data_IF_258512173854
#
_entry.id   IF_258512173854
#
_cell.length_a   1.000
_cell.length_b   1.000
_cell.length_c   1.000
_cell.angle_alpha   90.00
_cell.angle_beta   90.00
_cell.angle_gamma   90.00
#
_symmetry.space_group_name_H-M   'P 1'
#
loop_
_entity.id
_entity.type
_entity.pdbx_description
1 polymer ?
#
# COMPACT_ATOMS: atom_id res chain seq x y z
N UNK A 1 19.03 30.45 8.29
CA UNK A 1 17.83 30.07 7.75
C UNK A 1 17.74 28.26 7.52
N UNK A 2 19.05 27.66 7.59
CA UNK A 2 19.61 26.64 6.72
C UNK A 2 19.23 25.78 7.64
N UNK A 3 19.07 25.58 9.26
CA UNK A 3 18.47 24.77 10.23
C UNK A 3 17.04 25.40 10.64
N UNK A 4 16.23 26.09 10.45
CA UNK A 4 15.03 26.09 10.40
C UNK A 4 14.06 25.32 9.77
N UNK A 5 13.18 24.43 10.81
CA UNK A 5 12.60 23.51 10.56
C UNK A 5 11.32 24.27 10.29
N UNK A 6 10.64 24.90 10.57
CA UNK A 6 9.92 25.39 10.87
C UNK A 6 9.57 27.06 10.66
N UNK A 7 8.29 27.75 9.68
CA UNK A 7 7.70 28.83 10.17
C UNK A 7 6.46 28.83 10.90
N UNK A 8 5.93 29.25 11.66
CA UNK A 8 4.87 29.93 12.56
C UNK A 8 3.86 30.80 12.03
N UNK A 9 3.43 30.16 11.10
CA UNK A 9 1.92 31.28 10.53
C UNK A 9 1.17 31.55 11.55
N UNK A 10 0.54 32.93 11.91
CA UNK A 10 -0.81 33.14 12.61
C UNK A 10 -1.86 32.73 11.43
N UNK A 11 -1.52 32.69 10.10
CA UNK A 11 -2.92 32.21 9.50
C UNK A 11 -2.95 31.13 9.27
N UNK A 12 -2.24 30.03 9.02
CA UNK A 12 -1.80 28.61 8.23
C UNK A 12 -1.47 27.44 9.11
N UNK A 13 -1.03 28.24 10.29
CA UNK A 13 0.26 27.36 11.75
C UNK A 13 1.42 27.01 11.28
N UNK A 14 2.15 25.76 11.44
CA UNK A 14 3.25 25.28 10.81
C UNK A 14 3.83 24.71 9.00
N UNK A 15 4.21 25.76 8.56
CA UNK A 15 4.36 25.81 7.59
C UNK A 15 5.95 24.62 7.72
N UNK A 16 6.17 23.87 7.24
CA UNK A 16 7.70 23.11 6.67
C UNK A 16 8.67 23.81 5.90
N UNK A 17 9.70 24.11 6.51
CA UNK A 17 10.92 24.59 5.37
C UNK A 17 11.82 23.16 5.22
N UNK A 18 12.54 23.31 4.13
CA UNK A 18 13.01 22.23 3.81
C UNK A 18 14.41 22.93 3.13
N UNK A 19 15.89 22.66 2.83
CA UNK A 19 16.69 23.11 2.51
C UNK A 19 16.66 22.41 1.58
N UNK A 20 17.26 22.74 0.04
CA UNK A 20 16.96 21.46 -1.07
C UNK A 20 18.08 20.19 -0.77
N UNK A 21 19.18 20.50 -0.48
CA UNK A 21 19.77 19.21 0.17
C UNK A 21 18.96 18.14 0.75
N UNK A 22 18.38 18.55 2.18
CA UNK A 22 17.66 18.00 2.97
C UNK A 22 16.34 17.41 2.24
N UNK A 23 15.62 17.66 1.37
CA UNK A 23 14.41 17.80 0.61
C UNK A 23 15.00 16.41 -0.75
N UNK A 24 16.09 16.70 -0.92
CA UNK A 24 16.89 14.99 -1.81
C UNK A 24 17.17 14.14 -0.95
N UNK A 25 17.58 14.53 0.30
CA UNK A 25 17.44 13.02 1.14
C UNK A 25 16.29 12.34 1.24
N UNK A 26 14.84 13.58 1.62
CA UNK A 26 14.04 13.08 1.78
C UNK A 26 13.38 11.91 0.68
N UNK A 27 13.53 12.89 -0.64
CA UNK A 27 13.04 11.66 -1.91
C UNK A 27 14.04 10.31 -1.91
N UNK A 28 15.21 10.71 -1.41
CA UNK A 28 16.21 9.02 -1.90
C UNK A 28 15.51 8.38 -1.02
N UNK A 29 15.03 8.56 0.24
CA UNK A 29 14.57 7.34 1.36
C UNK A 29 13.13 7.10 1.17
N UNK A 30 12.41 8.07 0.97
CA UNK A 30 11.18 8.00 0.98
C UNK A 30 10.37 8.01 -0.47
N UNK A 31 9.60 7.05 -0.84
CA UNK A 31 9.29 6.93 -1.80
C UNK A 31 8.45 6.47 -2.31
N UNK A 32 7.32 6.18 -1.33
CA UNK A 32 5.76 5.98 -1.58
C UNK A 32 5.05 7.47 -1.18
N UNK A 33 3.97 8.12 -1.92
CA UNK A 33 3.37 8.67 -1.55
C UNK A 33 3.06 8.95 0.15
N UNK A 34 2.33 7.62 0.25
CA UNK A 34 2.41 7.20 1.91
C UNK A 34 3.27 7.59 2.71
N UNK A 35 4.45 7.27 2.79
CA UNK A 35 5.78 7.63 3.54
C UNK A 35 6.37 9.47 3.50
N UNK A 36 5.84 9.91 2.51
CA UNK A 36 6.02 11.28 2.14
C UNK A 36 4.97 12.10 3.36
N UNK A 37 4.20 11.53 3.68
CA UNK A 37 2.64 12.16 4.33
C UNK A 37 3.13 11.96 5.97
N UNK A 38 3.55 10.94 5.84
CA UNK A 38 3.68 9.93 7.27
C UNK A 38 4.59 11.06 7.59
N UNK A 39 5.98 10.87 7.47
CA UNK A 39 7.04 11.43 7.69
C UNK A 39 6.93 12.91 7.85
N UNK A 40 5.62 13.78 6.84
CA UNK A 40 5.58 15.66 7.21
C UNK A 40 4.71 15.47 8.62
N UNK A 41 3.60 14.64 8.89
CA UNK A 41 3.07 14.40 9.87
C UNK A 41 3.81 14.11 11.21
N UNK A 42 4.96 13.15 11.50
CA UNK A 42 5.76 12.93 12.15
C UNK A 42 6.55 14.17 12.64
N UNK A 43 7.31 14.94 11.49
CA UNK A 43 8.12 15.70 11.86
C UNK A 43 8.07 16.87 12.48
N UNK A 44 6.12 17.04 12.21
CA UNK A 44 5.72 18.32 12.97
C UNK A 44 5.42 17.92 14.22
N UNK A 45 5.32 16.34 14.50
CA UNK A 45 4.88 15.96 16.02
C UNK A 45 6.36 16.32 16.63
N UNK A 46 7.46 15.52 16.36
CA UNK A 46 8.49 15.67 16.60
C UNK A 46 9.14 16.87 16.78
N UNK A 47 8.65 18.24 15.81
CA UNK A 47 8.86 19.48 16.61
C UNK A 47 8.38 19.90 17.75
N UNK A 48 6.67 19.96 17.84
CA UNK A 48 5.69 20.29 18.52
C UNK A 48 6.20 19.99 20.61
N UNK A 49 6.66 18.68 20.34
CA UNK A 49 7.19 17.80 21.87
C UNK A 49 8.54 18.58 21.88
N UNK A 50 9.77 19.09 21.20
CA UNK A 50 10.63 19.21 21.04
C UNK A 50 11.54 20.57 20.23
N UNK A 51 10.60 21.62 20.06
CA UNK A 51 10.58 22.58 20.05
C UNK A 51 12.06 23.53 19.77
N UNK A 52 12.69 23.59 21.31
CA UNK A 52 13.75 23.80 21.32
C UNK A 52 15.22 23.78 21.26
N UNK A 53 14.97 22.77 21.02
CA UNK A 53 16.12 21.28 20.41
C UNK A 53 16.33 20.72 18.90
N UNK A 54 15.23 21.08 18.24
CA UNK A 54 14.79 20.06 17.26
C UNK A 54 15.80 20.99 15.85
N UNK A 55 15.67 22.22 16.05
CA UNK A 55 16.55 22.97 14.76
C UNK A 55 17.94 22.61 15.17
N UNK A 56 18.63 21.88 16.06
CA UNK A 56 20.13 21.89 16.38
C UNK A 56 20.40 20.80 15.72
N UNK A 57 19.43 19.72 15.33
CA UNK A 57 19.60 18.75 14.37
C UNK A 57 19.42 18.90 12.81
N UNK A 58 20.02 17.92 12.39
CA UNK A 58 20.44 17.78 10.45
C UNK A 58 18.92 17.24 10.55
N UNK A 59 18.26 17.42 9.10
CA UNK A 59 17.13 16.53 8.66
C UNK A 59 17.47 15.09 8.65
N UNK A 60 18.30 14.74 8.37
CA UNK A 60 19.12 13.50 8.47
C UNK A 60 18.70 12.57 9.15
N UNK A 61 18.94 13.11 10.46
CA UNK A 61 18.40 12.99 12.21
C UNK A 61 17.23 12.46 12.18
N UNK A 62 16.15 13.46 11.61
CA UNK A 62 14.57 13.41 11.62
C UNK A 62 14.32 11.98 11.22
N UNK A 63 15.01 11.60 9.63
CA UNK A 63 14.23 11.10 8.97
C UNK A 63 15.02 9.98 9.40
N UNK A 64 15.88 9.51 9.95
CA UNK A 64 16.93 8.21 10.55
C UNK A 64 15.96 7.82 11.73
N UNK A 65 14.92 8.72 12.93
CA UNK A 65 14.29 8.99 13.61
C UNK A 65 13.03 8.16 13.51
N UNK A 66 12.14 8.62 12.37
CA UNK A 66 11.06 8.26 11.18
C UNK A 66 11.18 6.67 10.98
N UNK A 67 12.38 6.42 10.25
CA UNK A 67 12.89 5.20 10.05
C UNK A 67 12.64 4.25 11.04
N UNK A 68 13.43 4.27 12.40
CA UNK A 68 13.33 3.36 12.95
C UNK A 68 11.43 3.57 14.24
N UNK A 69 11.37 4.88 14.37
CA UNK A 69 10.18 4.53 15.24
C UNK A 69 9.38 5.69 15.03
N UNK A 70 7.87 5.61 14.95
CA UNK A 70 7.14 6.81 15.23
C UNK A 70 7.32 7.61 16.49
N UNK A 71 7.24 6.78 17.78
CA UNK A 71 7.71 7.39 18.66
C UNK A 71 8.32 8.73 19.06
N UNK A 72 7.90 10.18 19.22
CA UNK A 72 8.19 11.61 19.33
C UNK A 72 8.21 11.89 20.80
N UNK A 73 8.19 10.99 22.01
CA UNK A 73 8.12 11.24 22.92
C UNK A 73 9.69 11.17 23.30
N UNK A 74 11.04 10.64 22.89
CA UNK A 74 12.30 11.04 23.13
C UNK A 74 13.33 11.19 22.09
N UNK A 75 14.50 11.66 22.13
CA UNK A 75 15.60 12.31 21.34
C UNK A 75 16.55 11.63 21.16
N UNK A 76 16.96 10.71 20.33
CA UNK A 76 18.38 9.96 20.73
C UNK A 76 19.16 10.04 19.44
N UNK A 77 20.12 10.87 19.40
CA UNK A 77 21.36 10.98 18.33
C UNK A 77 21.68 10.13 17.75
N UNK A 78 21.44 8.80 18.22
CA UNK A 78 22.23 7.81 17.57
C UNK A 78 21.32 7.36 16.11
N UNK A 79 19.91 7.52 15.99
CA UNK A 79 19.20 6.95 15.42
C UNK A 79 19.19 7.97 13.95
N UNK A 80 20.42 8.83 13.71
CA UNK A 80 21.05 9.14 12.22
C UNK A 80 21.58 8.16 11.73
N UNK A 81 22.45 7.34 12.38
CA UNK A 81 23.11 6.08 12.27
C UNK A 81 22.20 5.00 11.22
N UNK A 82 21.19 4.77 11.35
CA UNK A 82 20.03 4.22 10.55
C UNK A 82 19.97 4.37 8.85
N UNK A 83 20.18 5.28 8.64
CA UNK A 83 20.14 5.87 7.24
C UNK A 83 21.16 5.08 6.37
N UNK A 84 22.36 4.87 7.00
CA UNK A 84 23.83 4.58 6.92
C UNK A 84 23.76 3.06 6.14
N UNK A 85 22.60 1.92 7.19
CA UNK A 85 22.76 1.00 7.50
C UNK A 85 20.85 0.42 6.80
N UNK A 86 20.33 1.27 5.95
CA UNK A 86 19.06 0.63 5.50
C UNK A 86 19.09 -0.18 4.40
N UNK A 87 18.57 -0.84 4.25
CA UNK A 87 18.38 -1.84 3.18
C UNK A 87 17.61 -1.28 1.70
N UNK A 88 18.43 -1.34 0.63
CA UNK A 88 17.72 -0.77 -0.44
C UNK A 88 16.92 -1.77 -1.57
N UNK A 89 15.55 -2.02 -0.99
CA UNK A 89 14.82 -3.30 -1.55
C UNK A 89 13.60 -2.42 -2.19
N UNK A 90 13.63 -1.81 -3.26
CA UNK A 90 12.69 -0.68 -3.71
C UNK A 90 11.99 -2.14 -4.71
N UNK A 91 12.63 -2.81 -5.23
CA UNK A 91 12.57 -3.40 -6.35
C UNK A 91 11.00 -4.42 -5.37
N UNK A 92 11.01 -4.66 -4.40
CA UNK A 92 10.19 -5.93 -3.42
C UNK A 92 8.41 -5.41 -3.58
N UNK A 93 8.56 -3.51 -3.30
CA UNK A 93 7.38 -2.48 -3.14
C UNK A 93 6.86 -2.16 -4.33
N UNK A 94 8.16 -1.95 -5.04
CA UNK A 94 7.65 -0.93 -6.54
C UNK A 94 6.61 -1.70 -7.16
N UNK A 95 5.83 -0.66 -7.62
CA UNK A 95 4.45 -1.37 -8.38
C UNK A 95 3.97 -0.25 -9.43
N UNK A 96 5.30 0.41 -9.82
CA UNK A 96 5.02 1.15 -10.76
C UNK A 96 4.49 0.53 -12.24
N UNK A 97 4.65 -0.57 -12.44
CA UNK A 97 4.38 -0.97 -13.78
C UNK A 97 3.34 -2.06 -13.87
N UNK A 98 2.55 -1.57 -12.67
CA UNK A 98 0.88 -2.00 -12.63
C UNK A 98 0.68 -1.15 -12.52
N UNK A 99 0.74 -0.04 -12.14
CA UNK A 99 0.29 1.69 -12.22
C UNK A 99 0.68 1.81 -14.38
N UNK A 100 1.42 1.81 -14.55
CA UNK A 100 1.35 2.27 -16.04
C UNK A 100 0.34 1.33 -16.67
N UNK A 101 0.57 -0.18 -16.61
CA UNK A 101 -0.58 -0.87 -17.11
C UNK A 101 -2.02 -0.32 -17.19
N UNK A 102 -2.25 0.57 -15.84
CA UNK A 102 -3.84 0.15 -15.33
C UNK A 102 -4.66 1.03 -16.81
N UNK A 103 -3.96 2.21 -18.05
CA UNK A 103 -4.39 2.85 -18.93
C UNK A 103 -4.68 1.81 -20.22
N UNK A 104 -4.02 0.23 -20.39
CA UNK A 104 -4.37 -0.24 -21.32
C UNK A 104 -5.11 -1.29 -21.05
N UNK A 105 -5.66 -1.35 -19.72
CA UNK A 105 -6.49 -2.63 -19.82
C UNK A 105 -7.93 -2.48 -18.61
N UNK A 106 -7.95 -1.68 -18.39
CA UNK A 106 -9.51 -1.42 -17.57
C UNK A 106 -10.66 -0.90 -18.66
N UNK A 107 -11.55 -2.23 -18.61
CA UNK A 107 -12.60 -2.44 -19.40
C UNK A 107 -13.51 -2.62 -18.52
N UNK A 108 -14.36 -1.42 -17.98
CA UNK A 108 -15.78 -1.34 -17.22
C UNK A 108 -15.75 -0.10 -17.48
N UNK A 109 -16.91 0.47 -18.55
CA UNK A 109 -17.49 1.67 -18.33
C UNK A 109 -16.67 3.09 -19.09
N UNK A 110 -17.62 3.40 -20.35
CA UNK A 110 -16.84 4.92 -21.07
C UNK A 110 -16.75 5.92 -20.63
N UNK A 111 -16.78 6.20 -19.29
CA UNK A 111 -17.07 7.72 -18.67
C UNK A 111 -16.70 7.57 -17.07
N UNK A 112 -15.82 6.64 -16.55
CA UNK A 112 -15.97 6.53 -14.84
C UNK A 112 -14.02 6.80 -14.34
N UNK A 113 -14.02 7.95 -14.02
CA UNK A 113 -12.72 7.70 -12.90
C UNK A 113 -12.31 6.56 -12.30
N UNK A 114 -12.83 5.60 -12.36
CA UNK A 114 -12.82 4.73 -11.66
C UNK A 114 -11.11 4.33 -10.79
N UNK A 115 -10.21 4.18 -12.31
CA UNK A 115 -9.11 4.16 -11.68
C UNK A 115 -8.31 5.17 -11.02
N UNK A 116 -8.36 6.28 -10.90
CA UNK A 116 -7.96 7.17 -9.78
C UNK A 116 -8.67 6.46 -8.63
N UNK A 117 -9.63 6.41 -8.22
CA UNK A 117 -9.96 5.37 -7.19
C UNK A 117 -9.39 4.17 -6.80
N UNK A 118 -8.82 3.59 -7.17
CA UNK A 118 -7.73 2.39 -7.47
C UNK A 118 -6.47 3.19 -6.95
N UNK A 119 -5.90 3.83 -7.92
CA UNK A 119 -4.62 4.42 -7.54
C UNK A 119 -4.36 5.00 -6.52
N UNK A 120 -5.87 5.97 -6.21
CA UNK A 120 -5.57 6.38 -4.83
C UNK A 120 -5.14 6.13 -3.23
N UNK A 121 -6.13 4.17 -3.63
CA UNK A 121 -6.04 3.23 -2.32
C UNK A 121 -4.72 2.87 -2.82
N UNK A 122 -4.38 2.39 -3.51
CA UNK A 122 -2.98 1.96 -3.88
C UNK A 122 -1.81 2.99 -3.10
N UNK A 123 -1.97 4.32 -3.42
CA UNK A 123 -0.86 5.60 -3.08
C UNK A 123 -1.38 5.79 -1.62
N UNK A 124 -2.34 4.78 -0.59
CA UNK A 124 -2.13 4.75 0.61
C UNK A 124 -1.51 3.92 1.43
N UNK A 125 -0.69 2.97 0.22
CA UNK A 125 -0.26 1.67 0.99
C UNK A 125 1.30 2.17 1.63
N UNK A 126 2.05 1.75 2.72
CA UNK A 126 3.15 1.97 2.88
C UNK A 126 4.06 0.15 2.14
N UNK A 127 5.33 0.53 2.40
CA UNK A 127 6.19 -0.50 1.96
C UNK A 127 5.58 -1.84 2.16
N UNK A 128 5.54 -2.34 3.09
CA UNK A 128 5.47 -3.94 3.58
C UNK A 128 3.61 -4.29 3.24
N UNK A 129 2.41 -2.77 3.12
CA UNK A 129 1.37 -3.42 2.36
C UNK A 129 1.50 -3.49 1.08
N UNK A 130 2.16 -2.81 0.37
CA UNK A 130 2.99 -2.81 -0.63
C UNK A 130 3.92 -3.86 -1.19
N UNK A 131 4.72 -4.43 -0.54
CA UNK A 131 4.77 -6.22 -0.65
C UNK A 131 4.11 -6.93 -0.98
N UNK A 132 3.30 -7.25 -0.20
CA UNK A 132 2.28 -8.09 0.07
C UNK A 132 1.50 -8.25 -0.73
N UNK A 133 0.73 -6.88 -1.16
CA UNK A 133 -0.23 -6.44 -3.01
C UNK A 133 0.34 -7.15 -4.10
N UNK A 134 2.16 -6.44 -3.99
CA UNK A 134 2.89 -6.97 -5.16
C UNK A 134 2.97 -8.67 -5.20
N UNK A 135 3.08 -9.06 -4.22
CA UNK A 135 3.51 -10.75 -3.81
C UNK A 135 1.48 -11.83 -4.53
N UNK A 136 0.81 -10.99 -3.78
CA UNK A 136 -0.11 -11.53 -4.59
C UNK A 136 -0.70 -11.16 -5.85
N UNK A 137 -0.46 -10.03 -6.35
CA UNK A 137 -0.73 -10.24 -8.23
C UNK A 137 0.05 -10.85 -8.52
N UNK A 138 1.24 -11.19 -8.22
CA UNK A 138 2.60 -12.22 -9.13
C UNK A 138 1.56 -13.40 -9.35
N UNK A 139 1.77 -14.10 -7.84
CA UNK A 139 0.99 -15.04 -7.66
C UNK A 139 -0.46 -15.17 -8.20
N UNK A 140 -1.49 -14.01 -8.26
CA UNK A 140 -2.48 -14.43 -9.31
C UNK A 140 -1.86 -14.44 -10.82
N UNK A 141 -1.20 -13.63 -10.99
CA UNK A 141 -0.84 -14.26 -12.34
C UNK A 141 -0.24 -15.35 -13.32
N UNK A 142 0.45 -16.11 -12.08
CA UNK A 142 1.20 -17.11 -12.14
C UNK A 142 0.64 -18.77 -12.03
N UNK A 143 -0.76 -18.14 -11.01
CA UNK A 143 -2.08 -19.25 -10.83
C UNK A 143 -2.37 -19.21 -12.07
N UNK A 144 -2.84 -18.02 -12.88
CA UNK A 144 -4.11 -17.93 -14.03
C UNK A 144 -3.31 -18.73 -15.15
N UNK A 145 -1.77 -19.34 -15.64
CA UNK A 145 -1.06 -19.80 -16.12
C UNK A 145 -1.20 -21.44 -16.07
N UNK A 146 -1.54 -21.48 -14.71
CA UNK A 146 -1.44 -23.27 -14.83
C UNK A 146 -3.13 -23.81 -15.07
N UNK A 147 -3.59 -23.07 -15.06
CA UNK A 147 -4.96 -23.63 -15.82
C UNK A 147 -6.29 -24.24 -14.91
N UNK A 148 -5.68 -24.38 -13.48
CA UNK A 148 -6.00 -24.77 -12.14
C UNK A 148 -6.97 -24.17 -11.19
N UNK A 149 -7.86 -24.85 -10.79
CA UNK A 149 -8.86 -23.84 -9.68
C UNK A 149 -8.23 -23.90 -8.58
N UNK A 150 -7.78 -22.05 -8.37
CA UNK A 150 -7.43 -21.34 -7.34
C UNK A 150 -8.13 -20.84 -6.67
N UNK A 151 -8.23 -20.97 -5.27
CA UNK A 151 -9.10 -19.58 -3.98
C UNK A 151 -8.00 -18.73 -4.21
N UNK A 152 -8.85 -17.10 -4.82
CA UNK A 152 -8.82 -16.00 -4.52
C UNK A 152 -7.65 -15.70 -3.21
N UNK A 153 -6.45 -14.88 -3.51
CA UNK A 153 -5.37 -14.51 -2.62
C UNK A 153 -6.26 -13.24 -2.18
N UNK A 154 -5.95 -13.31 -1.19
CA UNK A 154 -6.46 -11.40 -0.30
C UNK A 154 -5.28 -10.82 0.66
N UNK A 155 -5.65 -9.58 0.62
CA UNK A 155 -4.65 -9.06 1.75
C UNK A 155 -5.46 -7.97 2.40
N UNK A 156 -5.72 -7.07 3.91
CA UNK A 156 -6.68 -5.80 4.51
C UNK A 156 -5.19 -5.10 4.66
N UNK A 157 -5.16 -3.91 3.79
CA UNK A 157 -4.30 -2.91 5.02
C UNK A 157 -5.31 -2.36 6.24
N UNK A 158 -4.72 -2.07 7.02
CA UNK A 158 -5.13 -1.96 8.61
C UNK A 158 -5.42 -0.61 8.44
N UNK A 159 -3.85 0.11 7.37
CA UNK A 159 -3.87 1.74 7.73
C UNK A 159 -4.90 2.45 7.08
N UNK A 160 -4.52 1.75 5.75
CA UNK A 160 -5.83 2.22 4.47
C UNK A 160 -7.20 1.97 4.94
N UNK A 161 -7.51 0.72 5.59
CA UNK A 161 -8.80 0.25 5.54
C UNK A 161 -9.37 -0.21 4.45
N UNK A 162 -8.45 -0.65 3.41
CA UNK A 162 -8.76 -1.17 2.20
C UNK A 162 -8.76 -2.83 1.85
N UNK A 163 -9.54 -3.12 1.63
CA UNK A 163 -9.47 -5.27 1.18
C UNK A 163 -8.86 -5.20 -0.36
N UNK A 164 -8.36 -5.89 -0.53
CA UNK A 164 -7.13 -5.83 -2.01
C UNK A 164 -7.78 -7.50 -1.76
N UNK A 165 -8.32 -8.53 -3.44
CA UNK A 165 -8.79 -9.71 -3.71
C UNK A 165 -8.32 -9.36 -4.80
N UNK A 166 -7.35 -10.96 -5.37
CA UNK A 166 -6.56 -11.52 -6.89
C UNK A 166 -7.34 -12.62 -6.99
N UNK A 167 -8.10 -12.62 -7.81
CA UNK A 167 -9.15 -13.78 -8.63
C UNK A 167 -8.15 -14.74 -9.71
N UNK A 168 -7.32 -15.45 -9.41
CA UNK A 168 -6.92 -16.11 -10.77
C UNK A 168 -8.22 -17.10 -11.35
N UNK A 169 -8.55 -16.85 -12.89
CA UNK A 169 -9.37 -17.67 -13.53
C UNK A 169 -8.60 -18.75 -14.58
N UNK A 170 -9.35 -20.04 -14.79
CA UNK A 170 -8.80 -20.72 -15.76
C UNK A 170 -9.60 -19.80 -17.28
N UNK A 171 -8.97 -20.10 -18.34
CA UNK A 171 -9.12 -19.18 -19.26
C UNK A 171 -10.37 -19.25 -19.84
N UNK A 172 -10.67 -20.65 -19.56
CA UNK A 172 -12.26 -21.30 -20.01
C UNK A 172 -13.23 -21.06 -19.87
N UNK A 173 -13.26 -20.08 -18.69
CA UNK A 173 -14.32 -19.58 -17.63
C UNK A 173 -14.09 -18.23 -17.49
N UNK A 174 -13.60 -17.54 -18.50
CA UNK A 174 -13.35 -16.47 -18.51
C UNK A 174 -14.07 -15.28 -18.77
N UNK A 175 -15.57 -15.91 -19.39
CA UNK A 175 -16.53 -15.15 -19.69
C UNK A 175 -17.61 -14.82 -18.86
N UNK A 176 -17.19 -15.62 -16.94
CA UNK A 176 -17.75 -15.08 -16.09
C UNK A 176 -16.83 -14.16 -15.21
N UNK A 177 -16.09 -13.60 -16.23
CA UNK A 177 -15.12 -12.92 -15.10
C UNK A 177 -15.81 -11.50 -14.46
N UNK A 178 -16.75 -10.65 -14.91
CA UNK A 178 -17.66 -9.79 -14.58
C UNK A 178 -18.47 -9.88 -13.17
N UNK A 179 -18.87 -11.12 -13.12
CA UNK A 179 -19.81 -12.04 -12.04
C UNK A 179 -19.11 -12.25 -11.10
N UNK A 180 -17.82 -12.89 -11.29
CA UNK A 180 -16.55 -13.30 -10.50
C UNK A 180 -15.90 -12.12 -9.42
N UNK A 181 -14.69 -11.33 -10.43
CA UNK A 181 -14.55 -10.06 -9.76
C UNK A 181 -15.61 -9.38 -8.77
N UNK A 182 -16.68 -8.92 -9.46
CA UNK A 182 -18.01 -8.12 -8.16
C UNK A 182 -18.00 -9.44 -7.13
N UNK A 183 -18.49 -10.54 -7.45
CA UNK A 183 -18.62 -11.45 -6.13
C UNK A 183 -17.57 -11.98 -5.17
N UNK A 184 -16.43 -11.49 -5.90
CA UNK A 184 -15.40 -12.20 -4.60
C UNK A 184 -14.78 -10.57 -4.09
N UNK A 185 -15.29 -9.11 -4.81
CA UNK A 185 -15.04 -8.27 -3.71
C UNK A 185 -15.82 -7.78 -2.81
N UNK A 186 -17.05 -7.98 -2.75
CA UNK A 186 -18.09 -7.93 -1.98
C UNK A 186 -18.18 -8.69 -1.23
N UNK A 187 -17.48 -10.09 -1.26
CA UNK A 187 -17.52 -11.50 -0.57
C UNK A 187 -16.41 -10.52 0.95
N UNK A 188 -15.65 -10.25 -0.32
CA UNK A 188 -14.02 -10.44 0.89
C UNK A 188 -14.21 -8.57 1.59
N UNK A 189 -14.71 -7.51 0.82
CA UNK A 189 -15.16 -6.30 1.81
C UNK A 189 -16.43 -6.89 3.06
N UNK A 190 -16.92 -8.00 2.76
CA UNK A 190 -18.27 -8.57 4.19
C UNK A 190 -17.53 -9.09 4.75
N UNK A 191 -16.67 -9.92 4.68
CA UNK A 191 -15.55 -10.81 5.74
C UNK A 191 -14.99 -10.08 6.91
N UNK A 192 -14.60 -8.99 6.12
CA UNK A 192 -13.48 -8.49 6.57
C UNK A 192 -14.13 -7.38 7.12
N UNK A 193 -15.39 -6.76 7.47
CA UNK A 193 -16.13 -6.14 8.02
C UNK A 193 -15.56 -4.63 6.91
N UNK A 194 -15.34 -4.53 6.04
CA UNK A 194 -14.53 -2.88 5.09
C UNK A 194 -15.84 -2.04 4.73
N UNK A 195 -15.11 -0.79 4.62
CA UNK A 195 -16.56 0.41 3.77
C UNK A 195 -15.52 0.08 2.35
N UNK A 196 -14.56 -0.53 1.89
CA UNK A 196 -14.17 -0.20 0.84
C UNK A 196 -13.00 -1.94 0.14
N UNK A 197 -12.67 -2.14 -0.98
CA UNK A 197 -11.93 -3.12 -1.55
C UNK A 197 -12.04 -2.68 -2.86
N UNK A 198 -10.70 -3.33 -3.37
CA UNK A 198 -10.28 -3.50 -4.66
C UNK A 198 -10.16 -4.96 -5.22
N UNK A 199 -11.10 -5.58 -6.25
CA UNK A 199 -11.04 -6.76 -6.99
C UNK A 199 -9.96 -6.29 -8.17
N UNK A 200 -8.89 -7.84 -7.87
CA UNK A 200 -8.28 -7.78 -9.19
C UNK A 200 -8.84 -9.12 -9.75
N UNK A 201 -8.84 -9.09 -11.19
CA UNK A 201 -8.78 -10.93 -11.76
C UNK A 201 -7.91 -10.98 -13.08
N UNK A 202 -7.57 -11.98 -13.07
CA UNK A 202 -6.60 -12.58 -14.05
C UNK A 202 -7.38 -13.78 -14.99
N UNK A 203 -6.87 -13.82 -15.63
CA UNK A 203 -6.51 -14.98 -16.96
C UNK A 203 -5.97 -14.81 -17.88
N UNK A 204 -5.52 -15.60 -18.29
CA UNK A 204 -4.43 -16.12 -19.67
C UNK A 204 -4.82 -16.96 -20.38
N UNK A 205 -4.76 -17.12 -21.94
CA UNK A 205 -4.81 -17.70 -22.89
C UNK A 205 -3.91 -18.66 -22.60
N UNK A 206 -4.00 -20.39 -22.55
CA UNK A 206 -2.68 -21.21 -22.66
C UNK A 206 -1.94 -21.25 -24.02
N UNK A 207 -1.97 -20.35 -24.88
CA UNK A 207 -0.85 -20.66 -26.26
C UNK A 207 -0.61 -19.19 -26.35
N UNK A 208 -1.25 -18.04 -25.76
CA UNK A 208 -0.69 -16.73 -26.03
C UNK A 208 -0.11 -16.44 -24.75
N UNK A 209 1.07 -15.21 -25.12
CA UNK A 209 2.20 -14.63 -23.40
C UNK A 209 2.13 -13.76 -23.41
N UNK A 210 -0.06 -13.36 -23.39
CA UNK A 210 -0.09 -11.92 -22.64
C UNK A 210 -1.29 -12.92 -21.45
N UNK A 211 -1.34 -11.62 -20.52
CA UNK A 211 -2.80 -11.97 -19.72
C UNK A 211 -3.74 -10.95 -19.66
N UNK A 212 -4.85 -11.01 -19.60
CA UNK A 212 -6.05 -9.94 -19.24
C UNK A 212 -5.75 -9.63 -17.68
N UNK A 213 -6.22 -8.40 -17.36
CA UNK A 213 -6.30 -8.37 -16.09
C UNK A 213 -7.47 -7.22 -15.83
N UNK A 214 -8.45 -7.55 -15.52
CA UNK A 214 -9.72 -6.77 -15.20
C UNK A 214 -9.72 -6.31 -13.34
N UNK A 215 -10.19 -4.91 -13.39
CA UNK A 215 -10.35 -4.86 -11.43
C UNK A 215 -11.72 -4.04 -11.12
N UNK A 216 -12.04 -3.90 -9.98
CA UNK A 216 -13.24 -3.63 -9.30
C UNK A 216 -12.81 -2.87 -8.14
N UNK A 217 -13.36 -1.56 -8.18
CA UNK A 217 -13.58 -0.95 -6.86
C UNK A 217 -14.88 -0.76 -6.20
N UNK A 218 -14.86 -1.09 -5.31
CA UNK A 218 -16.21 -0.78 -4.55
C UNK A 218 -15.92 0.16 -3.27
N UNK A 219 -16.91 1.10 -2.94
CA UNK A 219 -16.62 1.83 -1.73
C UNK A 219 -18.29 2.27 -1.16
N UNK A 220 -18.69 1.58 -0.54
CA UNK A 220 -19.78 2.15 0.30
C UNK A 220 -19.73 1.17 2.06
N UNK A 221 -20.50 2.04 3.15
CA UNK A 221 -20.22 1.17 4.25
C UNK A 221 -20.66 0.04 4.43
N UNK A 222 -20.05 -0.47 5.36
CA UNK A 222 -20.10 -1.78 5.54
C UNK A 222 -21.90 -2.09 6.43
N UNK A 223 -22.42 -2.88 5.63
CA UNK A 223 -23.48 -3.09 6.62
C UNK A 223 -23.96 -4.71 6.50
N UNK A 224 -24.84 -5.44 7.94
CA UNK A 224 -24.96 -6.93 7.15
C UNK A 224 -26.12 -6.66 6.27
N UNK A 225 -25.88 -8.17 5.42
CA UNK A 225 -26.72 -8.65 4.31
C UNK A 225 -26.91 -10.63 4.49
N UNK A 226 -27.90 -10.75 4.93
CA UNK A 226 -28.16 -12.13 5.52
C UNK A 226 -27.98 -13.32 4.23
N UNK A 227 -28.10 -12.69 2.58
CA UNK A 227 -28.11 -13.21 1.95
C UNK A 227 -25.94 -13.66 1.81
N UNK A 228 -25.57 -12.89 1.87
CA UNK A 228 -23.67 -12.84 2.14
C UNK A 228 -23.52 -13.66 3.07
N UNK A 229 -24.19 -13.42 4.65
CA UNK A 229 -23.98 -13.90 5.43
C UNK A 229 -23.85 -15.38 5.24
N UNK A 230 -25.24 -16.30 5.08
CA UNK A 230 -25.67 -17.51 4.55
C UNK A 230 -24.51 -18.28 3.92
N UNK A 231 -24.40 -17.52 2.27
CA UNK A 231 -23.36 -17.94 1.33
C UNK A 231 -22.13 -18.45 1.86
N UNK A 232 -21.29 -17.38 2.39
CA UNK A 232 -19.97 -17.38 3.14
C UNK A 232 -20.17 -18.69 4.02
N UNK A 233 -21.05 -18.63 4.57
CA UNK A 233 -21.58 -19.81 5.82
C UNK A 233 -21.54 -21.43 5.37
N UNK A 234 -22.15 -21.16 4.12
CA UNK A 234 -22.23 -22.80 3.14
C UNK A 234 -21.05 -23.07 2.13
N UNK A 235 -20.78 -21.70 1.32
CA UNK A 235 -19.26 -22.26 0.75
C UNK A 235 -18.40 -21.06 1.01
N UNK A 236 -17.86 -21.05 1.91
CA UNK A 236 -16.35 -20.12 1.91
C UNK A 236 -15.27 -20.01 0.85
N UNK A 237 -15.01 -18.75 0.30
CA UNK A 237 -14.90 -19.20 -1.08
C UNK A 237 -12.78 -18.14 -1.22
N UNK A 238 -12.63 -17.96 -0.07
CA UNK A 238 -11.68 -18.24 0.43
C UNK A 238 -10.69 -18.93 1.06
N UNK A 239 -9.53 -18.51 1.24
CA UNK A 239 -7.95 -18.81 2.08
C UNK A 239 -8.21 -18.03 3.27
N UNK A 240 -8.66 -18.44 4.70
CA UNK A 240 -8.01 -17.97 6.24
C UNK A 240 -7.09 -16.85 5.81
N UNK A 241 -7.36 -15.88 6.83
CA UNK A 241 -6.47 -14.79 6.81
C UNK A 241 -5.67 -15.04 8.53
N UNK A 242 -4.78 -14.59 8.28
CA UNK A 242 -3.68 -14.22 9.34
C UNK A 242 -3.10 -12.79 9.72
N UNK A 243 -3.38 -12.46 10.59
CA UNK A 243 -2.79 -11.16 11.26
C UNK A 243 -1.48 -11.55 11.04
N UNK A 244 -0.32 -10.57 10.59
CA UNK A 244 1.12 -10.75 10.76
C UNK A 244 1.31 -9.67 11.27
N UNK A 245 2.66 -9.41 11.86
CA UNK A 245 3.64 -8.16 12.02
C UNK A 245 4.49 -8.04 10.51
N UNK A 246 4.47 -6.87 9.74
CA UNK A 246 5.25 -6.25 9.21
C UNK A 246 6.02 -5.65 9.35
N UNK A 247 7.04 -5.47 8.73
CA UNK A 247 8.40 -4.14 8.56
C UNK A 247 8.41 -3.61 7.87
N UNK A 248 8.26 -2.07 7.83
CA UNK A 248 8.37 -0.98 6.65
C UNK A 248 9.78 -0.84 6.31
N UNK A 249 10.52 -0.93 6.87
CA UNK A 249 12.24 -0.68 6.52
C UNK A 249 12.63 -2.47 7.13
N UNK A 250 14.13 -2.35 6.38
CA UNK A 250 14.96 -3.20 6.65
C UNK A 250 16.56 -2.78 6.93
N UNK A 251 17.00 -2.56 7.88
CA UNK A 251 18.11 -2.28 8.38
C UNK A 251 19.61 -3.24 8.40
N UNK A 252 20.20 -3.39 8.17
CA UNK A 252 21.47 -4.31 7.70
C UNK A 252 22.83 -4.19 9.62
N UNK A 253 22.03 -5.07 10.45
CA UNK A 253 22.88 -5.19 11.26
C UNK A 253 24.44 -5.63 11.57
N UNK A 254 25.22 -4.73 10.82
CA UNK A 254 26.95 -5.30 10.82
C UNK A 254 27.09 -6.18 9.68
N UNK A 255 26.94 -5.89 8.42
CA UNK A 255 27.72 -6.29 7.56
C UNK A 255 27.88 -7.96 7.33
N UNK A 256 26.48 -8.94 8.37
CA UNK A 256 26.85 -10.26 7.79
C UNK A 256 25.79 -10.66 6.97
N UNK A 257 26.30 -11.05 5.80
CA UNK A 257 25.93 -11.68 5.29
C UNK A 257 25.33 -12.89 4.94
#
# INVERSE_FOLDING_TARGET
MRYQKFYKSKDVGLIHLFHIEDYLWICKYLITPFEIREYLNFRKLLFLNHENILNNFPEQYILGHYIETLDVSKINPKYIENLKNLVHDEKDFDISFIIENFKGKIRLETESLDYYSIIKELAKLDRADLREFKKRYLLAIEKSKEQEFTLPYRITSLKSKCGFVFVPVEYERRNKWENAIINFTEAHKYDQKLDKCIGMIVYQHPKEKYFDVNWCYTNSEWVYNEELEKLLKENFPFRPVKIGKTFRYFVDEDGKK
#
